data_IF_011898326896
#
_entry.id   IF_011898326896
#
_cell.length_a   1.000
_cell.length_b   1.000
_cell.length_c   1.000
_cell.angle_alpha   90.00
_cell.angle_beta   90.00
_cell.angle_gamma   90.00
#
_symmetry.space_group_name_H-M   'P 1'
#
loop_
_entity.id
_entity.type
_entity.pdbx_description
1 polymer ?
#
# COMPACT_ATOMS: atom_id res chain seq x y z
N UNK A 1 -1.19 9.58 9.06
CA UNK A 1 -0.59 8.40 9.47
C UNK A 1 -0.74 8.87 10.71
N UNK A 2 0.31 7.92 11.78
CA UNK A 2 0.45 8.02 12.97
C UNK A 2 0.65 9.23 13.93
N UNK A 3 0.86 10.07 13.72
CA UNK A 3 1.47 11.47 13.74
C UNK A 3 -0.18 12.40 13.62
N UNK A 4 -1.03 12.18 12.26
CA UNK A 4 -1.89 12.67 12.16
C UNK A 4 -1.22 13.67 10.80
N UNK A 5 -0.19 13.59 10.16
CA UNK A 5 0.00 13.69 8.94
C UNK A 5 -0.95 12.74 7.91
N UNK A 6 -1.19 13.38 6.52
CA UNK A 6 -1.86 13.18 5.16
C UNK A 6 -0.74 11.75 4.86
N UNK A 7 -1.31 10.90 5.04
CA UNK A 7 -0.76 9.91 4.12
C UNK A 7 -0.68 9.80 2.69
N UNK A 8 0.20 9.12 1.97
CA UNK A 8 0.17 9.39 0.05
C UNK A 8 1.00 7.87 -0.26
N UNK A 9 1.22 7.48 -1.52
CA UNK A 9 1.68 6.63 -2.34
C UNK A 9 2.24 7.51 -3.23
N UNK A 10 3.37 6.96 -4.12
CA UNK A 10 3.96 7.00 -5.07
C UNK A 10 3.10 6.27 -6.19
N UNK A 11 3.20 6.87 -7.32
CA UNK A 11 2.64 6.34 -8.69
C UNK A 11 3.72 7.05 -9.57
N UNK A 12 3.66 5.64 -10.76
CA UNK A 12 4.61 5.61 -12.24
C UNK A 12 3.54 5.10 -13.14
N UNK A 13 3.44 5.70 -13.65
CA UNK A 13 2.56 5.29 -15.12
C UNK A 13 2.68 4.11 -15.85
N UNK A 14 1.91 3.76 -16.33
CA UNK A 14 2.07 2.18 -17.54
C UNK A 14 1.90 3.17 -18.66
N UNK A 15 2.31 1.97 -19.89
CA UNK A 15 2.21 2.50 -21.51
C UNK A 15 2.40 1.25 -22.01
N UNK A 16 1.96 1.34 -23.17
CA UNK A 16 1.54 0.22 -24.53
C UNK A 16 0.63 -0.36 -23.92
N UNK A 17 0.81 -1.57 -23.75
CA UNK A 17 -0.39 -2.49 -23.55
C UNK A 17 -0.30 -3.06 -22.08
N UNK A 18 0.72 -1.97 -20.96
CA UNK A 18 0.10 -2.24 -19.71
C UNK A 18 -0.32 -1.37 -19.23
N UNK A 19 -0.78 -0.58 -20.15
CA UNK A 19 -1.36 1.24 -20.11
C UNK A 19 -2.64 1.31 -18.90
N UNK A 20 -3.41 0.35 -18.93
CA UNK A 20 -4.69 -0.42 -18.58
C UNK A 20 -4.61 -1.44 -17.50
N UNK A 21 -3.35 -1.85 -16.78
CA UNK A 21 -3.16 -3.01 -16.14
C UNK A 21 -2.81 -2.34 -14.46
N UNK A 22 -2.57 -2.41 -13.53
CA UNK A 22 -2.30 -1.81 -12.23
C UNK A 22 -1.76 -2.69 -11.26
N UNK A 23 -0.61 -2.48 -10.54
CA UNK A 23 -0.43 -3.23 -9.29
C UNK A 23 -0.25 -2.00 -8.18
N UNK A 24 -0.87 -2.92 -7.02
CA UNK A 24 -0.79 -1.73 -5.99
C UNK A 24 -0.25 -2.73 -5.14
N UNK A 25 1.25 -1.82 -4.84
CA UNK A 25 2.23 -2.39 -3.85
C UNK A 25 2.26 -1.61 -2.41
N UNK A 26 1.73 -2.54 -1.52
CA UNK A 26 1.41 -2.52 0.21
C UNK A 26 2.76 -2.06 0.59
N UNK A 27 3.66 -0.82 0.98
CA UNK A 27 5.34 -1.13 2.24
C UNK A 27 5.00 -1.56 3.34
N UNK A 28 5.73 -2.72 3.86
CA UNK A 28 5.76 -2.94 4.83
C UNK A 28 6.87 -2.69 5.64
N UNK A 29 7.18 -3.25 6.90
CA UNK A 29 8.05 -2.74 7.94
C UNK A 29 8.03 -2.98 9.70
N UNK A 30 7.26 -4.34 10.03
CA UNK A 30 7.08 -4.21 11.15
C UNK A 30 6.09 -3.49 11.63
N UNK A 31 5.20 -3.45 13.38
CA UNK A 31 4.59 -2.71 13.95
C UNK A 31 4.76 -2.19 14.87
N UNK A 32 3.73 -1.41 15.31
CA UNK A 32 3.89 -0.80 16.74
C UNK A 32 3.27 -1.76 17.91
N UNK A 33 3.86 -2.25 18.73
CA UNK A 33 2.96 -3.25 19.83
C UNK A 33 2.83 -2.59 21.23
N UNK A 34 3.09 -1.13 21.47
CA UNK A 34 3.08 -0.48 22.65
C UNK A 34 2.69 0.94 22.27
N UNK A 35 1.81 1.46 23.22
CA UNK A 35 2.32 3.01 23.64
C UNK A 35 3.79 3.54 23.20
N UNK A 36 4.66 3.40 23.44
CA UNK A 36 5.71 3.60 23.92
C UNK A 36 6.60 3.48 22.18
N UNK A 37 6.46 2.50 22.28
CA UNK A 37 7.00 2.02 20.21
C UNK A 37 6.18 2.80 19.64
N UNK A 38 5.02 2.98 19.61
CA UNK A 38 3.96 3.98 18.64
C UNK A 38 4.38 5.13 18.46
N UNK A 39 4.42 5.78 19.76
CA UNK A 39 5.05 7.21 20.05
C UNK A 39 6.60 7.66 19.59
N UNK A 40 7.50 6.85 19.67
CA UNK A 40 8.61 6.77 18.61
C UNK A 40 8.24 6.49 17.25
N UNK A 41 7.72 5.59 16.86
CA UNK A 41 7.57 5.70 15.18
C UNK A 41 6.81 6.69 14.77
N UNK A 42 5.66 7.51 15.08
CA UNK A 42 5.32 8.81 15.06
C UNK A 42 6.42 9.97 14.02
N UNK A 43 7.58 9.52 14.78
CA UNK A 43 8.49 10.60 14.68
C UNK A 43 9.44 9.78 13.39
N UNK A 44 9.33 8.88 12.53
CA UNK A 44 9.77 8.40 11.62
C UNK A 44 9.20 8.16 10.14
N UNK A 45 9.74 7.68 8.96
CA UNK A 45 9.13 7.55 7.59
C UNK A 45 7.77 6.51 8.34
N UNK A 46 7.70 5.87 8.93
CA UNK A 46 6.85 4.85 9.31
C UNK A 46 5.83 4.85 10.17
N UNK A 47 5.67 6.59 10.25
CA UNK A 47 4.63 6.95 11.42
C UNK A 47 4.25 8.38 10.66
N UNK A 48 4.63 8.80 9.77
CA UNK A 48 4.79 10.21 9.50
C UNK A 48 4.83 10.41 7.92
N UNK A 49 4.27 11.28 7.22
CA UNK A 49 4.63 11.60 5.68
C UNK A 49 5.48 12.86 5.50
N UNK A 50 5.76 13.02 6.61
CA UNK A 50 6.87 14.58 6.48
C UNK A 50 7.93 14.45 6.04
N UNK A 51 7.88 12.76 6.49
CA UNK A 51 9.83 12.06 6.14
C UNK A 51 9.72 11.01 4.55
N UNK A 52 8.56 10.94 4.18
CA UNK A 52 8.17 10.71 2.83
C UNK A 52 9.17 11.46 1.56
N UNK A 53 10.18 10.32 1.11
CA UNK A 53 11.08 11.11 0.04
C UNK A 53 9.93 11.64 -1.42
N UNK A 54 9.98 12.51 -1.74
CA UNK A 54 9.21 12.93 -3.15
C UNK A 54 9.84 12.29 -4.18
N UNK A 55 10.43 11.23 -3.95
CA UNK A 55 11.03 10.60 -5.52
C UNK A 55 11.53 8.67 -4.82
N UNK A 56 10.68 8.08 -5.12
CA UNK A 56 10.57 6.38 -4.91
C UNK A 56 11.46 5.96 -5.62
N UNK A 57 12.54 5.05 -6.02
CA UNK A 57 13.14 4.24 -6.54
C UNK A 57 11.51 3.31 -6.71
N UNK A 58 11.44 2.76 -7.59
CA UNK A 58 10.52 1.75 -8.44
C UNK A 58 11.58 0.96 -8.70
N UNK A 59 11.58 -0.36 -7.75
CA UNK A 59 12.62 -1.30 -7.96
C UNK A 59 12.14 -2.94 -8.05
N UNK A 60 12.67 -3.97 -8.28
CA UNK A 60 11.89 -5.46 -8.06
C UNK A 60 10.92 -5.45 -9.36
N UNK A 61 9.54 -6.09 -8.66
CA UNK A 61 8.47 -5.71 -9.45
C UNK A 61 7.92 -4.79 -10.04
N UNK A 62 8.31 -3.75 -9.15
CA UNK A 62 7.85 -2.38 -9.50
C UNK A 62 8.82 -1.49 -10.43
N UNK A 63 9.99 -2.20 -10.37
CA UNK A 63 10.65 -1.89 -11.94
C UNK A 63 9.86 -1.49 -13.17
N UNK A 64 10.56 -0.02 -14.02
CA UNK A 64 10.01 0.39 -15.17
C UNK A 64 10.95 -0.73 -16.39
N UNK A 65 12.13 -1.70 -16.01
CA UNK A 65 12.85 -2.44 -17.34
C UNK A 65 12.45 -3.65 -17.09
N UNK A 66 12.37 -3.98 -18.34
CA UNK A 66 11.81 -5.39 -19.02
C UNK A 66 12.65 -6.32 -18.70
N UNK A 67 14.19 -6.42 -18.01
CA UNK A 67 14.95 -7.17 -17.98
C UNK A 67 15.01 -7.74 -16.46
N UNK A 68 14.66 -6.83 -15.30
CA UNK A 68 14.06 -7.10 -14.33
C UNK A 68 12.40 -7.17 -13.74
N UNK A 69 12.20 -6.60 -14.70
CA UNK A 69 10.33 -6.50 -14.45
C UNK A 69 9.67 -7.48 -15.70
N UNK A 70 9.66 -8.78 -16.12
CA UNK A 70 9.78 -8.76 -17.69
C UNK A 70 8.10 -8.99 -17.69
N UNK A 71 6.95 -9.10 -16.22
CA UNK A 71 5.49 -9.43 -16.78
C UNK A 71 4.96 -7.55 -16.53
N UNK A 72 5.27 -6.78 -15.56
CA UNK A 72 4.65 -5.78 -15.14
C UNK A 72 5.33 -4.77 -15.13
N UNK A 73 6.53 -4.14 -15.95
CA UNK A 73 6.98 -3.03 -16.22
C UNK A 73 6.58 -1.78 -16.97
N UNK A 74 5.92 -2.16 -17.75
CA UNK A 74 4.73 -1.46 -18.28
C UNK A 74 3.45 -1.40 -17.89
N UNK A 75 3.68 -1.82 -16.86
CA UNK A 75 1.77 -1.36 -15.82
C UNK A 75 1.98 0.25 -15.07
N UNK A 76 0.85 0.37 -14.91
CA UNK A 76 0.62 1.66 -13.70
C UNK A 76 1.15 0.94 -12.26
N UNK A 77 2.11 1.51 -11.80
CA UNK A 77 2.91 0.86 -10.51
C UNK A 77 3.12 1.97 -8.78
N UNK A 78 2.26 1.55 -8.27
CA UNK A 78 1.86 2.18 -7.46
C UNK A 78 2.55 1.83 -6.13
N UNK A 79 2.90 2.63 -4.95
CA UNK A 79 3.32 2.19 -3.71
C UNK A 79 2.71 3.24 -2.61
N UNK A 80 2.10 2.43 -1.95
CA UNK A 80 1.64 2.75 -0.73
C UNK A 80 2.21 3.11 0.48
N UNK A 81 2.34 4.01 0.83
CA UNK A 81 3.20 4.25 1.75
C UNK A 81 2.81 4.25 3.52
N UNK A 82 3.67 3.10 4.35
CA UNK A 82 3.14 2.80 5.04
C UNK A 82 3.43 3.55 6.66
N UNK A 83 2.74 4.13 7.20
CA UNK A 83 2.64 5.20 7.86
C UNK A 83 1.06 4.70 9.17
N UNK A 84 0.77 3.94 9.18
CA UNK A 84 -0.35 3.56 10.26
C UNK A 84 0.27 2.79 11.46
N UNK A 85 1.55 1.79 11.23
CA UNK A 85 1.92 0.71 12.36
C UNK A 85 1.31 -0.36 12.43
N UNK A 86 -0.14 -0.62 11.49
CA UNK A 86 -1.16 -1.71 11.92
C UNK A 86 -1.31 -2.05 10.77
N UNK A 87 -0.57 -2.58 9.67
CA UNK A 87 -0.42 -2.87 8.25
C UNK A 87 -1.86 -2.54 7.96
N UNK A 88 -2.30 -1.19 7.79
CA UNK A 88 -2.99 -0.74 7.17
C UNK A 88 -4.77 -1.48 7.60
N UNK A 89 -4.70 -2.01 8.69
CA UNK A 89 -5.60 -2.14 9.24
C UNK A 89 -6.65 -1.50 10.35
N UNK A 90 -6.35 -0.93 10.87
CA UNK A 90 -6.69 -0.47 12.37
C UNK A 90 -7.63 0.90 11.83
N UNK A 91 -8.51 1.28 12.43
CA UNK A 91 -9.13 2.75 12.75
C UNK A 91 -10.00 2.72 14.33
N UNK A 92 -8.56 3.30 14.98
CA UNK A 92 -8.85 3.92 15.94
C UNK A 92 -7.58 5.15 16.40
N UNK A 93 -7.53 5.61 17.70
CA UNK A 93 -6.78 6.47 17.94
C UNK A 93 -6.62 6.63 19.65
N UNK A 94 -5.57 7.58 19.97
CA UNK A 94 -5.32 7.78 21.19
C UNK A 94 -5.07 9.10 21.36
N UNK A 95 -5.91 9.82 21.94
CA UNK A 95 -6.10 11.56 21.76
C UNK A 95 -4.88 11.61 22.91
N UNK A 96 -4.79 10.89 24.06
CA UNK A 96 -3.97 11.88 24.67
C UNK A 96 -2.40 11.69 24.47
N UNK A 97 -1.84 10.88 23.71
CA UNK A 97 -0.98 10.48 22.97
C UNK A 97 -0.75 11.10 21.73
N UNK A 98 -1.93 11.66 20.97
CA UNK A 98 -2.21 12.41 19.80
C UNK A 98 -1.22 11.07 19.05
N UNK A 99 -2.34 10.01 18.58
CA UNK A 99 -1.52 8.81 18.00
C UNK A 99 -2.58 8.72 16.99
N UNK A 100 -2.61 8.24 15.66
CA UNK A 100 -3.76 8.18 14.95
C UNK A 100 -3.79 6.80 13.81
N UNK A 101 -4.62 5.79 14.54
CA UNK A 101 -3.91 4.64 14.27
C UNK A 101 -5.39 4.28 12.75
N UNK A 102 -4.69 4.69 12.12
CA UNK A 102 -5.87 5.17 10.86
C UNK A 102 -5.71 3.57 9.61
N UNK A 103 -5.31 3.27 9.29
CA UNK A 103 -5.11 2.07 8.77
C UNK A 103 -5.56 1.85 7.70
N UNK A 104 -7.07 1.49 7.73
CA UNK A 104 -8.36 1.41 7.10
C UNK A 104 -8.69 2.86 6.11
N UNK A 105 -8.63 3.36 6.91
CA UNK A 105 -8.98 5.07 6.31
C UNK A 105 -7.58 5.70 5.04
N UNK A 106 -6.40 4.91 5.41
CA UNK A 106 -5.08 5.08 4.54
C UNK A 106 -5.64 4.21 3.50
N UNK A 107 -6.33 3.37 3.93
CA UNK A 107 -6.36 2.04 2.27
C UNK A 107 -6.93 2.47 1.62
N UNK A 108 -8.85 2.95 2.40
CA UNK A 108 -9.82 3.24 1.81
C UNK A 108 -9.55 4.69 0.28
N UNK A 109 -9.16 5.49 1.42
CA UNK A 109 -9.22 7.18 0.51
C UNK A 109 -7.68 6.37 -0.56
N UNK A 110 -6.79 5.56 -0.21
CA UNK A 110 -5.90 5.59 -1.79
C UNK A 110 -6.74 4.50 -2.70
N UNK A 111 -6.99 3.85 -2.20
CA UNK A 111 -7.95 3.22 -3.49
C UNK A 111 -9.03 4.27 -4.22
N UNK A 112 -10.11 4.69 -3.20
CA UNK A 112 -11.00 5.85 -3.48
C UNK A 112 -10.41 6.38 -4.87
N UNK A 113 -8.97 7.07 -4.58
CA UNK A 113 -8.24 8.30 -4.76
C UNK A 113 -7.67 7.25 -6.46
N UNK A 114 -7.08 6.30 -6.61
CA UNK A 114 -6.31 5.54 -7.33
C UNK A 114 -7.45 5.44 -8.50
N UNK A 115 -8.49 4.78 -8.18
CA UNK A 115 -9.69 4.51 -8.95
C UNK A 115 -10.22 6.16 -9.70
N UNK A 116 -10.07 6.85 -8.72
CA UNK A 116 -11.09 8.11 -9.62
C UNK A 116 -9.29 8.01 -10.61
N UNK A 117 -8.31 7.89 -10.43
CA UNK A 117 -7.15 8.30 -11.75
C UNK A 117 -6.72 7.33 -13.19
N UNK A 118 -8.08 6.14 -12.97
CA UNK A 118 -8.31 5.89 -14.22
C UNK A 118 -8.19 4.25 -13.48
N UNK A 119 -7.61 3.63 -12.22
CA UNK A 119 -7.54 2.21 -12.27
C UNK A 119 -9.23 1.70 -12.11
N UNK A 120 -10.23 2.46 -11.99
CA UNK A 120 -11.72 1.68 -12.55
C UNK A 120 -11.84 1.25 -13.60
N UNK A 121 -11.25 1.72 -15.05
CA UNK A 121 -10.61 1.03 -16.24
C UNK A 121 -10.06 -0.31 -16.14
N UNK A 122 -9.33 -0.73 -15.38
CA UNK A 122 -8.53 -1.59 -15.35
C UNK A 122 -9.02 -3.00 -16.14
N UNK A 123 -8.26 -3.63 -16.98
CA UNK A 123 -8.06 -5.29 -17.25
C UNK A 123 -7.68 -5.90 -16.60
N UNK A 124 -6.55 -5.36 -16.00
CA UNK A 124 -6.37 -6.19 -14.76
C UNK A 124 -5.49 -5.31 -13.96
N UNK A 125 -5.60 -5.95 -12.48
CA UNK A 125 -5.09 -5.71 -11.15
C UNK A 125 -4.59 -6.66 -10.36
N UNK A 126 -3.45 -5.98 -9.89
CA UNK A 126 -2.94 -6.69 -9.20
C UNK A 126 -2.40 -6.19 -7.49
N UNK A 127 -2.92 -6.38 -6.26
CA UNK A 127 -2.53 -6.02 -4.93
C UNK A 127 -1.19 -6.64 -4.59
N UNK A 128 -0.09 -6.40 -4.00
CA UNK A 128 0.21 -6.90 -3.63
C UNK A 128 1.50 -5.90 -2.10
N UNK A 129 2.23 -6.96 -1.42
CA UNK A 129 3.07 -6.32 -0.05
C UNK A 129 3.97 -6.84 -0.02
N UNK A 130 4.88 -6.75 0.99
CA UNK A 130 6.05 -7.39 1.41
C UNK A 130 6.20 -7.32 2.79
N UNK A 131 5.68 -7.88 3.63
CA UNK A 131 6.03 -8.07 5.23
C UNK A 131 4.82 -7.74 5.51
N UNK A 132 4.73 -6.57 6.82
CA UNK A 132 3.66 -6.05 7.41
C UNK A 132 2.46 -5.61 5.99
N UNK A 133 2.95 -5.28 4.66
CA UNK A 133 2.45 -4.69 3.98
C UNK A 133 1.92 -6.72 2.71
N UNK A 134 2.53 -7.40 3.04
CA UNK A 134 1.69 -8.54 2.67
C UNK A 134 0.87 -9.23 3.11
N UNK A 135 0.91 -9.16 4.65
CA UNK A 135 -0.25 -9.47 5.59
C UNK A 135 -1.50 -8.36 5.19
N UNK A 136 -1.05 -7.22 5.17
CA UNK A 136 -2.15 -6.47 4.73
C UNK A 136 -2.96 -6.71 3.21
N UNK A 137 -2.08 -7.29 2.20
CA UNK A 137 -2.48 -7.48 0.94
C UNK A 137 -2.99 -9.45 1.32
N UNK A 138 -3.46 -9.75 2.27
CA UNK A 138 -4.36 -10.91 2.22
C UNK A 138 -5.26 -10.34 3.13
N UNK A 139 -5.32 -9.20 4.32
CA UNK A 139 -6.29 -8.67 4.45
C UNK A 139 -7.09 -8.16 3.93
N UNK A 140 -6.74 -7.42 3.20
CA UNK A 140 -7.27 -6.14 1.72
C UNK A 140 -7.80 -6.88 0.33
N UNK A 141 -7.79 -8.27 0.55
CA UNK A 141 -7.54 -8.76 -0.79
C UNK A 141 -8.96 -8.78 -1.94
N UNK A 142 -9.94 -9.11 -0.67
CA UNK A 142 -11.09 -9.19 -1.26
C UNK A 142 -12.13 -7.85 -1.20
N UNK A 143 -11.76 -6.75 -0.34
CA UNK A 143 -12.12 -5.55 -0.54
C UNK A 143 -11.54 -5.03 -1.97
N UNK A 144 -10.45 -5.00 -2.18
CA UNK A 144 -9.69 -4.68 -3.11
C UNK A 144 -10.60 -5.47 -4.58
N UNK A 145 -10.96 -6.73 -4.50
CA UNK A 145 -11.25 -7.77 -5.53
C UNK A 145 -13.03 -6.49 -6.09
N UNK A 146 -13.64 -6.25 -4.89
CA UNK A 146 -14.66 -5.59 -5.16
C UNK A 146 -15.26 -4.18 -5.86
N UNK A 147 -13.84 -3.77 -5.84
CA UNK A 147 -13.38 -2.49 -6.01
C UNK A 147 -14.17 -2.44 -7.84
N UNK A 148 -13.61 -3.67 -8.44
CA UNK A 148 -13.77 -4.08 -10.16
C UNK A 148 -15.01 -4.98 -10.34
N UNK A 149 -15.52 -4.82 -11.68
CA UNK A 149 -16.52 -5.39 -11.92
C UNK A 149 -16.02 -6.90 -12.18
N UNK A 150 -16.62 -8.08 -12.59
CA UNK A 150 -16.60 -9.12 -12.86
C UNK A 150 -15.37 -9.76 -13.56
N UNK A 151 -15.46 -8.80 -14.71
CA UNK A 151 -14.83 -8.96 -16.10
C UNK A 151 -13.29 -8.67 -15.27
N UNK A 152 -13.05 -7.80 -14.86
CA UNK A 152 -11.55 -7.56 -14.25
C UNK A 152 -10.89 -8.78 -13.88
N UNK A 153 -9.56 -9.12 -14.10
CA UNK A 153 -8.83 -10.30 -13.80
C UNK A 153 -7.93 -8.98 -11.91
N UNK A 154 -8.78 -9.69 -11.47
CA UNK A 154 -7.73 -8.88 -10.32
C UNK A 154 -7.27 -10.40 -9.29
N UNK A 155 -5.91 -10.12 -9.25
CA UNK A 155 -5.44 -11.16 -8.12
C UNK A 155 -4.35 -10.44 -6.62
N UNK A 156 -4.33 -11.21 -5.78
CA UNK A 156 -3.48 -10.66 -4.57
C UNK A 156 -1.75 -11.55 -4.84
N UNK A 157 -0.90 -10.77 -3.99
CA UNK A 157 0.09 -11.18 -3.90
C UNK A 157 0.88 -11.18 -2.48
N UNK A 158 0.47 -12.00 -1.32
CA UNK A 158 1.43 -11.76 -0.26
C UNK A 158 2.70 -12.03 -0.20
N UNK A 159 4.06 -11.23 -0.17
CA UNK A 159 5.13 -11.76 0.20
C UNK A 159 5.51 -11.13 1.37
N UNK A 160 6.38 -12.54 1.85
CA UNK A 160 6.55 -12.33 3.42
C UNK A 160 5.81 -11.90 4.79
N UNK A 161 4.00 -12.08 4.17
CA UNK A 161 3.09 -11.77 5.05
C UNK A 161 2.39 -12.71 5.52
N UNK A 162 2.72 -14.00 5.83
CA UNK A 162 1.94 -15.31 6.37
C UNK A 162 3.15 -15.41 8.05
N UNK A 163 2.06 -15.24 8.72
CA UNK A 163 2.57 -15.48 10.22
C UNK A 163 2.59 -16.38 10.79
N UNK A 164 3.04 -17.44 11.57
CA UNK A 164 2.89 -18.00 12.32
C UNK A 164 2.73 -17.72 13.95
N UNK A 165 1.43 -18.12 14.82
CA UNK A 165 1.08 -18.46 16.33
C UNK A 165 1.61 -18.99 16.74
N UNK A 166 2.55 -19.03 17.32
CA UNK A 166 3.78 -19.66 17.95
C UNK A 166 3.15 -19.69 19.77
#
# INVERSE_FOLDING_TARGET
CLDGTIPGYHLHRGFGTGANSWLVQLEGGGWCNNLKSCIYRKTTHRGSSTYFEKQYPFTGILSNRAEENPDFFNWNRVKIRYCDGASFAGDSEDKASGLQFRGQRIWLASMEDLMSKGMHSANQALLSGCSAGGLASILHCDEFRTLFPLSTKVKCLSDAGLFMDA
#
